data_IF_476895497012
#
_entry.id   IF_476895497012
#
_cell.length_a   1.000
_cell.length_b   1.000
_cell.length_c   1.000
_cell.angle_alpha   90.00
_cell.angle_beta   90.00
_cell.angle_gamma   90.00
#
_symmetry.space_group_name_H-M   'P 1'
#
loop_
_entity.id
_entity.type
_entity.pdbx_description
1 polymer ?
#
# COMPACT_ATOMS: atom_id res chain seq x y z
N UNK A 1 -80.75 -0.15 -29.89
CA UNK A 1 -79.29 0.10 -28.39
C UNK A 1 -78.00 -0.61 -29.08
N UNK A 2 -77.51 0.26 -30.00
CA UNK A 2 -76.38 -0.49 -30.24
C UNK A 2 -74.93 -0.60 -29.69
N UNK A 3 -74.09 -1.29 -28.95
CA UNK A 3 -72.91 -0.84 -28.58
C UNK A 3 -71.98 -0.75 -29.32
N UNK A 4 -71.19 0.56 -28.43
CA UNK A 4 -70.01 1.08 -29.13
C UNK A 4 -68.81 0.08 -29.04
N UNK A 5 -68.22 -0.72 -29.75
CA UNK A 5 -66.77 -1.07 -29.64
C UNK A 5 -65.82 0.04 -29.73
N UNK A 6 -65.48 0.00 -28.23
CA UNK A 6 -64.25 0.85 -27.72
C UNK A 6 -63.11 0.44 -28.70
N UNK A 7 -62.26 0.67 -29.42
CA UNK A 7 -61.26 0.98 -30.53
C UNK A 7 -59.86 0.47 -29.05
N UNK A 8 -59.52 -0.37 -29.29
CA UNK A 8 -58.17 -1.03 -28.57
C UNK A 8 -56.79 -0.16 -28.84
N UNK A 9 -56.42 0.82 -27.91
CA UNK A 9 -55.58 1.99 -28.34
C UNK A 9 -54.27 1.22 -28.51
N UNK A 10 -53.21 0.89 -30.25
CA UNK A 10 -52.69 0.21 -30.24
C UNK A 10 -50.78 0.66 -29.09
N UNK A 11 -50.90 -1.11 -28.43
CA UNK A 11 -49.87 -0.81 -27.77
C UNK A 11 -48.62 -0.49 -27.96
N UNK A 12 -47.85 0.67 -27.23
CA UNK A 12 -46.51 1.21 -27.46
C UNK A 12 -45.68 0.19 -27.33
N UNK A 13 -45.58 -0.31 -26.39
CA UNK A 13 -44.51 -1.47 -26.17
C UNK A 13 -44.83 -3.19 -26.16
N UNK A 14 -44.28 -4.05 -26.65
CA UNK A 14 -44.59 -5.44 -26.82
C UNK A 14 -44.28 -5.99 -25.62
N UNK A 15 -44.88 -7.01 -25.06
CA UNK A 15 -44.73 -7.44 -24.24
C UNK A 15 -42.95 -8.65 -24.19
N UNK A 16 -42.90 -8.61 -25.00
CA UNK A 16 -40.67 -9.53 -25.16
C UNK A 16 -39.90 -8.28 -24.94
N UNK A 17 -40.03 -6.75 -25.30
CA UNK A 17 -39.22 -5.59 -25.29
C UNK A 17 -39.77 -5.61 -23.99
N UNK A 18 -40.71 -5.32 -23.11
CA UNK A 18 -40.51 -5.17 -21.42
C UNK A 18 -40.50 -6.15 -21.37
N UNK A 19 -40.04 -7.58 -21.15
CA UNK A 19 -39.52 -8.46 -20.90
C UNK A 19 -37.55 -8.11 -20.24
N UNK A 20 -37.21 -8.10 -21.87
CA UNK A 20 -35.91 -7.69 -22.02
C UNK A 20 -35.34 -6.16 -21.05
N UNK A 21 -36.51 -5.37 -20.93
CA UNK A 21 -35.98 -4.24 -20.21
C UNK A 21 -35.69 -5.10 -18.76
N UNK A 22 -36.93 -5.39 -18.15
CA UNK A 22 -37.05 -5.74 -16.86
C UNK A 22 -35.75 -6.45 -16.94
N UNK A 23 -35.19 -7.44 -17.13
CA UNK A 23 -34.15 -8.35 -17.28
C UNK A 23 -32.37 -7.31 -16.97
N UNK A 24 -32.06 -6.52 -17.65
CA UNK A 24 -31.50 -5.19 -17.86
C UNK A 24 -31.41 -4.55 -16.54
N UNK A 25 -32.76 -4.38 -16.39
CA UNK A 25 -32.53 -3.36 -15.24
C UNK A 25 -31.81 -4.21 -14.24
N UNK A 26 -32.64 -5.21 -14.07
CA UNK A 26 -32.47 -6.21 -13.13
C UNK A 26 -30.51 -6.48 -12.75
N UNK A 27 -30.02 -6.74 -13.94
CA UNK A 27 -28.81 -7.00 -13.75
C UNK A 27 -27.57 -5.51 -13.34
N UNK A 28 -28.30 -4.42 -13.63
CA UNK A 28 -28.09 -3.15 -13.20
C UNK A 28 -27.90 -2.97 -11.73
N UNK A 29 -28.85 -3.54 -11.48
CA UNK A 29 -28.99 -3.25 -9.99
C UNK A 29 -28.31 -4.69 -8.62
N UNK A 30 -27.51 -5.66 -9.50
CA UNK A 30 -26.50 -6.26 -8.69
C UNK A 30 -27.58 -7.15 -7.83
N UNK A 31 -28.71 -8.04 -7.98
CA UNK A 31 -29.38 -8.64 -7.41
C UNK A 31 -30.31 -8.37 -6.60
N UNK A 32 -30.48 -7.07 -6.75
CA UNK A 32 -31.27 -6.62 -5.55
C UNK A 32 -32.90 -6.36 -6.58
N UNK A 33 -34.08 -6.90 -5.28
CA UNK A 33 -34.93 -7.27 -5.77
C UNK A 33 -35.90 -5.72 -6.90
N UNK A 34 -36.00 -6.37 -8.05
CA UNK A 34 -36.91 -5.20 -8.64
C UNK A 34 -38.15 -4.71 -8.91
N UNK A 35 -38.61 -3.58 -8.65
CA UNK A 35 -40.25 -3.29 -8.23
C UNK A 35 -40.42 -2.15 -9.28
N UNK A 36 -41.92 -2.48 -10.03
CA UNK A 36 -42.16 -1.44 -10.93
C UNK A 36 -42.39 0.06 -11.03
N UNK A 37 -41.89 0.52 -9.69
CA UNK A 37 -41.30 2.04 -9.66
C UNK A 37 -39.98 2.30 -9.92
N UNK A 38 -39.25 1.19 -9.76
CA UNK A 38 -37.74 0.76 -9.92
C UNK A 38 -37.80 1.04 -11.85
N UNK A 39 -38.63 -0.05 -11.86
CA UNK A 39 -38.43 0.00 -13.63
C UNK A 39 -38.60 1.22 -14.12
N UNK A 40 -39.62 1.85 -13.38
CA UNK A 40 -39.91 3.36 -14.47
C UNK A 40 -39.17 4.17 -13.88
N UNK A 41 -38.72 4.61 -13.01
CA UNK A 41 -37.33 4.94 -13.00
C UNK A 41 -36.24 5.10 -13.80
N UNK A 42 -36.12 3.95 -14.20
CA UNK A 42 -34.79 3.35 -14.97
C UNK A 42 -35.06 3.14 -16.58
N UNK A 43 -36.48 3.08 -16.89
CA UNK A 43 -36.83 2.81 -18.54
C UNK A 43 -37.52 3.94 -19.21
N UNK A 44 -38.31 4.58 -18.03
CA UNK A 44 -39.18 5.84 -18.28
C UNK A 44 -40.42 5.04 -18.69
N UNK A 45 -40.76 4.06 -18.63
CA UNK A 45 -42.48 3.49 -18.92
C UNK A 45 -42.57 3.62 -17.72
N UNK A 46 -44.37 3.62 -18.09
CA UNK A 46 -45.15 3.88 -16.62
C UNK A 46 -45.31 2.67 -15.57
N UNK A 47 -45.20 2.73 -14.34
CA UNK A 47 -45.52 1.72 -13.07
C UNK A 47 -46.57 1.14 -13.49
N UNK A 48 -47.86 1.89 -13.96
CA UNK A 48 -48.92 1.07 -14.32
C UNK A 48 -48.83 -0.45 -15.71
N UNK A 49 -48.10 0.23 -16.37
CA UNK A 49 -47.09 -1.15 -17.54
C UNK A 49 -47.11 -2.08 -16.68
N UNK A 50 -45.99 -1.94 -16.37
CA UNK A 50 -45.04 -3.23 -15.24
C UNK A 50 -45.98 -3.99 -14.45
N UNK A 51 -46.90 -2.68 -13.86
CA UNK A 51 -47.69 -3.72 -12.93
C UNK A 51 -48.85 -4.63 -13.23
N UNK A 52 -49.37 -4.18 -14.51
CA UNK A 52 -50.38 -5.15 -15.06
C UNK A 52 -50.04 -5.99 -15.84
N UNK A 53 -48.80 -5.71 -16.64
CA UNK A 53 -48.37 -6.59 -18.09
C UNK A 53 -47.30 -7.93 -17.38
N UNK A 54 -45.85 -7.15 -16.80
CA UNK A 54 -45.03 -7.94 -15.80
C UNK A 54 -45.07 -8.51 -15.07
N UNK A 55 -46.39 -8.56 -13.48
CA UNK A 55 -46.07 -9.08 -12.74
C UNK A 55 -45.77 -10.12 -12.43
N UNK A 56 -46.15 -11.02 -13.26
CA UNK A 56 -45.25 -12.44 -13.13
C UNK A 56 -43.84 -12.33 -13.31
N UNK A 57 -43.74 -12.03 -14.39
CA UNK A 57 -42.03 -11.87 -15.11
C UNK A 57 -40.85 -11.02 -13.80
N UNK A 58 -41.60 -9.95 -13.26
CA UNK A 58 -41.36 -9.37 -11.95
C UNK A 58 -40.73 -10.19 -10.47
N UNK A 59 -41.87 -11.09 -10.68
CA UNK A 59 -41.89 -11.93 -9.42
C UNK A 59 -41.19 -13.24 -9.12
N UNK A 60 -40.77 -13.73 -10.86
CA UNK A 60 -39.93 -14.95 -11.34
C UNK A 60 -38.99 -14.12 -11.05
N UNK A 61 -38.46 -13.05 -11.15
CA UNK A 61 -37.04 -12.15 -11.78
C UNK A 61 -37.00 -11.67 -10.57
N UNK A 62 -37.56 -11.76 -9.44
CA UNK A 62 -36.73 -11.83 -8.01
C UNK A 62 -36.96 -13.17 -7.44
N UNK A 63 -37.46 -14.31 -8.22
CA UNK A 63 -37.19 -15.34 -7.19
C UNK A 63 -35.78 -15.75 -6.70
N UNK A 64 -35.38 -15.98 -5.45
CA UNK A 64 -33.86 -16.03 -5.14
C UNK A 64 -33.36 -17.45 -5.57
N UNK A 65 -32.55 -17.61 -6.22
CA UNK A 65 -32.29 -18.99 -7.09
C UNK A 65 -31.72 -20.04 -5.76
N UNK A 66 -32.09 -20.79 -5.57
CA UNK A 66 -32.01 -22.03 -4.56
C UNK A 66 -30.72 -22.30 -4.84
N UNK A 67 -30.20 -22.76 -4.16
CA UNK A 67 -28.39 -23.25 -4.17
C UNK A 67 -28.62 -24.50 -3.06
N UNK A 68 -27.87 -25.61 -4.19
CA UNK A 68 -27.64 -26.87 -3.54
C UNK A 68 -26.46 -27.41 -2.59
N UNK A 69 -25.27 -26.02 -2.20
CA UNK A 69 -24.23 -26.01 -1.98
C UNK A 69 -24.63 -25.04 -0.48
N UNK A 70 -24.03 -25.50 0.36
CA UNK A 70 -23.83 -24.13 1.64
C UNK A 70 -22.87 -23.70 1.89
N UNK A 71 -22.62 -22.15 1.75
CA UNK A 71 -21.47 -21.52 1.79
C UNK A 71 -21.64 -21.38 3.44
N UNK A 72 -20.20 -21.24 4.09
CA UNK A 72 -19.80 -21.36 5.22
C UNK A 72 -19.96 -19.44 5.00
N UNK A 73 -20.32 -19.02 5.96
CA UNK A 73 -21.19 -17.61 6.57
C UNK A 73 -20.22 -16.39 6.27
N UNK A 74 -18.85 -16.46 5.68
CA UNK A 74 -17.74 -15.72 5.44
C UNK A 74 -17.74 -15.58 3.88
N UNK A 75 -18.45 -16.29 3.12
CA UNK A 75 -18.22 -16.11 1.50
C UNK A 75 -19.31 -15.25 1.03
N UNK A 76 -18.71 -13.85 0.84
CA UNK A 76 -19.97 -13.13 0.08
C UNK A 76 -19.34 -13.45 -1.40
N UNK A 77 -19.13 -13.92 -1.71
CA UNK A 77 -18.79 -14.48 -3.43
C UNK A 77 -20.62 -15.60 -4.04
N UNK A 78 -21.15 -14.83 -4.05
CA UNK A 78 -22.32 -15.38 -4.75
C UNK A 78 -21.99 -15.49 -6.20
N UNK A 79 -21.34 -17.14 -6.32
CA UNK A 79 -21.48 -17.77 -7.39
C UNK A 79 -22.67 -18.58 -7.56
N UNK A 80 -23.22 -18.62 -8.76
CA UNK A 80 -24.55 -19.22 -9.47
C UNK A 80 -24.15 -20.65 -9.59
N UNK A 81 -24.92 -21.75 -9.22
CA UNK A 81 -24.58 -23.06 -9.78
C UNK A 81 -25.07 -23.64 -10.94
N UNK A 82 -24.39 -24.05 -11.64
CA UNK A 82 -24.50 -24.14 -13.05
C UNK A 82 -25.39 -25.81 -13.19
N UNK A 83 -25.25 -26.55 -12.56
CA UNK A 83 -26.21 -27.57 -12.54
C UNK A 83 -27.60 -27.14 -12.34
N UNK A 84 -27.74 -26.05 -11.18
CA UNK A 84 -29.56 -25.90 -10.95
C UNK A 84 -29.78 -24.78 -11.77
N UNK A 85 -28.90 -24.25 -12.33
CA UNK A 85 -29.30 -22.98 -13.61
C UNK A 85 -29.81 -23.96 -14.75
N UNK A 86 -28.98 -25.32 -15.10
CA UNK A 86 -29.26 -25.82 -16.23
C UNK A 86 -30.26 -26.86 -16.02
N UNK A 87 -30.46 -27.34 -15.30
CA UNK A 87 -31.88 -28.02 -14.57
C UNK A 87 -33.41 -27.34 -14.65
N UNK A 88 -33.01 -25.94 -13.89
CA UNK A 88 -34.14 -24.75 -13.78
C UNK A 88 -34.62 -24.35 -15.34
N UNK A 89 -33.60 -23.72 -16.26
CA UNK A 89 -33.76 -22.82 -17.36
C UNK A 89 -33.46 -23.95 -18.94
N UNK A 90 -33.56 -24.89 -18.59
CA UNK A 90 -33.08 -26.00 -19.62
C UNK A 90 -34.28 -25.72 -20.78
N UNK A 91 -35.18 -25.44 -20.50
CA UNK A 91 -36.23 -24.96 -21.97
C UNK A 91 -36.45 -23.70 -22.37
N UNK A 92 -36.11 -22.62 -21.08
CA UNK A 92 -35.86 -21.34 -21.56
C UNK A 92 -34.25 -20.92 -22.13
N UNK A 93 -33.98 -21.49 -23.06
CA UNK A 93 -32.40 -21.26 -23.73
C UNK A 93 -31.37 -19.94 -23.40
N UNK A 94 -32.78 -19.06 -23.91
CA UNK A 94 -32.20 -17.41 -23.58
C UNK A 94 -31.93 -17.17 -22.23
N UNK A 95 -32.73 -17.43 -21.52
CA UNK A 95 -32.73 -16.97 -19.61
C UNK A 95 -31.12 -17.77 -19.52
N UNK A 96 -30.49 -19.42 -19.53
CA UNK A 96 -30.19 -20.23 -19.47
C UNK A 96 -28.58 -19.30 -20.18
N UNK A 97 -28.44 -18.78 -20.96
CA UNK A 97 -27.24 -18.31 -22.17
C UNK A 97 -27.60 -16.95 -21.32
N UNK A 98 -27.95 -16.64 -20.71
CA UNK A 98 -27.99 -14.97 -20.07
C UNK A 98 -27.43 -15.42 -18.64
N UNK A 99 -28.04 -16.55 -17.87
CA UNK A 99 -27.13 -16.93 -16.65
C UNK A 99 -25.98 -17.15 -16.28
N UNK A 100 -25.25 -17.85 -17.82
CA UNK A 100 -23.90 -18.60 -17.80
C UNK A 100 -23.10 -17.23 -18.88
N UNK A 101 -23.74 -16.05 -18.86
CA UNK A 101 -23.05 -15.06 -19.33
C UNK A 101 -22.88 -14.16 -18.29
N UNK A 102 -23.77 -14.02 -17.03
CA UNK A 102 -23.37 -13.53 -15.32
C UNK A 102 -22.55 -14.30 -14.97
N UNK A 103 -22.13 -15.67 -15.36
CA UNK A 103 -21.13 -16.55 -14.35
C UNK A 103 -19.91 -16.13 -15.45
N UNK A 104 -19.64 -16.17 -16.49
CA UNK A 104 -18.79 -15.70 -17.32
C UNK A 104 -17.86 -14.34 -16.52
N UNK A 105 -19.00 -13.36 -16.56
CA UNK A 105 -18.18 -11.99 -16.07
C UNK A 105 -18.17 -12.21 -14.54
N UNK A 106 -18.59 -12.58 -13.66
CA UNK A 106 -18.09 -13.00 -12.48
C UNK A 106 -16.87 -13.24 -12.22
N UNK A 107 -16.68 -14.61 -12.92
CA UNK A 107 -15.33 -15.50 -13.14
C UNK A 107 -14.23 -14.19 -13.67
N UNK A 108 -14.48 -13.28 -15.00
CA UNK A 108 -13.54 -12.33 -15.10
C UNK A 108 -13.08 -11.42 -13.79
N UNK A 109 -14.37 -10.80 -13.38
CA UNK A 109 -14.26 -9.53 -12.35
C UNK A 109 -13.50 -10.82 -11.00
N UNK A 110 -13.58 -11.81 -10.50
CA UNK A 110 -12.97 -12.83 -9.41
C UNK A 110 -11.52 -12.77 -9.98
N UNK A 111 -11.02 -12.85 -10.94
CA UNK A 111 -9.49 -13.00 -11.96
C UNK A 111 -8.99 -12.05 -11.39
N UNK A 112 -9.61 -10.79 -12.27
CA UNK A 112 -8.84 -9.18 -11.95
C UNK A 112 -8.82 -8.92 -10.33
N UNK A 113 -9.63 -9.19 -9.68
CA UNK A 113 -9.56 -8.69 -8.33
C UNK A 113 -8.52 -9.94 -7.40
N UNK A 114 -8.44 -10.85 -7.91
CA UNK A 114 -7.12 -11.58 -7.29
C UNK A 114 -5.74 -11.48 -8.17
N UNK A 115 -6.32 -10.88 -9.44
CA UNK A 115 -4.45 -10.46 -9.65
C UNK A 115 -3.87 -8.76 -8.87
N UNK A 116 -5.36 -8.10 -8.64
CA UNK A 116 -4.72 -6.70 -8.10
C UNK A 116 -4.07 -7.20 -6.70
N UNK A 117 -5.32 -7.79 -6.07
CA UNK A 117 -4.59 -8.69 -4.52
C UNK A 117 -3.24 -9.07 -4.49
N UNK A 118 -2.70 -9.85 -5.43
CA UNK A 118 -1.16 -10.18 -5.56
C UNK A 118 -0.40 -9.34 -5.92
N UNK A 119 -0.40 -8.25 -6.54
CA UNK A 119 0.34 -7.33 -6.94
C UNK A 119 0.33 -6.47 -5.47
N UNK A 120 -1.01 -5.99 -4.77
CA UNK A 120 -1.33 -5.16 -3.35
C UNK A 120 -0.11 -6.14 -2.85
N UNK A 121 0.08 -7.57 -2.45
CA UNK A 121 0.57 -8.10 -1.70
C UNK A 121 1.85 -8.36 -1.56
N UNK A 122 2.34 -8.02 -3.04
CA UNK A 122 3.68 -7.85 -3.07
C UNK A 122 3.86 -6.76 -2.63
N UNK A 123 3.90 -5.84 -3.15
CA UNK A 123 3.93 -4.53 -2.18
C UNK A 123 4.23 -4.42 -1.17
N UNK A 124 3.35 -5.03 -0.27
CA UNK A 124 2.81 -5.02 0.81
C UNK A 124 4.19 -5.66 1.39
N UNK A 125 4.92 -6.89 1.21
CA UNK A 125 6.01 -7.30 1.70
C UNK A 125 7.40 -6.32 1.14
N UNK A 126 7.50 -5.64 -0.29
CA UNK A 126 8.49 -5.03 -0.40
C UNK A 126 8.45 -3.76 0.90
N UNK A 127 7.56 -3.49 1.34
CA UNK A 127 7.31 -2.39 2.37
C UNK A 127 7.40 -2.84 3.58
N UNK A 128 7.17 -4.19 4.22
CA UNK A 128 7.88 -4.33 5.40
C UNK A 128 9.24 -4.96 5.09
N UNK A 129 9.66 -5.16 4.16
CA UNK A 129 11.19 -5.44 4.27
C UNK A 129 11.81 -4.01 4.42
N UNK A 130 11.38 -3.55 4.07
CA UNK A 130 12.17 -1.79 4.02
C UNK A 130 11.75 -0.91 5.31
N UNK A 131 10.85 -1.17 6.24
CA UNK A 131 10.31 -1.09 7.39
C UNK A 131 11.05 -1.82 7.93
N UNK A 132 11.24 -2.85 8.24
CA UNK A 132 12.58 -3.60 8.88
C UNK A 132 14.02 -3.02 8.38
N UNK A 133 14.37 -2.72 7.87
CA UNK A 133 15.72 -2.06 7.23
C UNK A 133 15.67 -0.38 8.03
N UNK A 134 14.58 0.14 7.80
CA UNK A 134 14.93 1.80 8.36
C UNK A 134 14.91 1.39 10.07
N UNK A 135 14.12 0.56 10.74
CA UNK A 135 14.24 -0.12 11.67
C UNK A 135 15.50 -0.18 12.49
N UNK A 136 16.15 -0.73 11.75
CA UNK A 136 17.84 -1.32 11.64
C UNK A 136 18.56 -0.22 11.75
N UNK A 137 18.35 0.67 10.90
CA UNK A 137 19.01 1.73 10.35
C UNK A 137 18.80 2.68 11.62
N UNK A 138 17.80 3.10 12.08
CA UNK A 138 17.33 3.99 12.95
C UNK A 138 17.56 3.65 14.19
N UNK A 139 17.91 2.10 14.79
CA UNK A 139 18.42 1.64 16.16
C UNK A 139 19.50 2.18 16.14
N UNK A 140 20.46 1.69 14.90
CA UNK A 140 21.60 1.88 15.15
C UNK A 140 22.28 3.70 14.97
N UNK A 141 21.90 4.56 14.42
CA UNK A 141 21.70 5.79 14.38
C UNK A 141 21.23 6.40 15.78
N UNK A 142 20.85 5.43 16.51
CA UNK A 142 20.00 6.05 18.12
C UNK A 142 21.59 5.71 18.84
N UNK A 143 22.10 4.48 18.84
CA UNK A 143 23.64 3.86 19.51
C UNK A 143 24.20 4.84 18.93
N UNK A 144 24.78 5.25 18.06
CA UNK A 144 25.66 6.59 17.83
C UNK A 144 25.69 7.62 18.06
N UNK A 145 24.70 8.23 18.15
CA UNK A 145 23.76 9.37 18.59
C UNK A 145 24.36 9.46 20.61
N UNK A 146 24.01 8.25 20.90
CA UNK A 146 24.31 8.22 22.52
C UNK A 146 25.44 7.78 22.44
N UNK A 147 26.25 6.98 21.78
CA UNK A 147 27.76 7.17 22.21
C UNK A 147 28.85 8.63 21.78
N UNK A 148 28.58 9.24 21.06
CA UNK A 148 29.05 10.14 21.15
C UNK A 148 28.37 11.77 22.06
N UNK A 149 27.23 11.23 22.66
CA UNK A 149 26.45 11.97 23.68
C UNK A 149 27.68 11.64 25.21
N UNK A 150 27.66 10.24 24.96
CA UNK A 150 28.49 10.16 26.14
C UNK A 150 30.15 9.99 26.17
N UNK A 151 30.84 10.35 24.77
CA UNK A 151 31.49 10.90 24.69
C UNK A 151 31.87 12.75 25.20
N UNK A 152 31.08 13.14 24.19
CA UNK A 152 31.26 14.45 25.04
C UNK A 152 31.36 14.88 25.75
N UNK A 153 30.03 14.28 26.83
CA UNK A 153 29.76 14.42 28.48
C UNK A 153 31.31 14.04 28.96
N UNK A 154 31.43 12.57 28.94
CA UNK A 154 32.89 12.59 29.51
C UNK A 154 33.80 13.54 29.24
N UNK A 155 34.14 13.96 28.04
CA UNK A 155 35.25 15.29 27.57
C UNK A 155 34.69 16.42 28.16
N UNK A 156 33.65 16.86 28.48
CA UNK A 156 33.37 18.08 29.42
C UNK A 156 33.76 18.17 30.85
N UNK A 157 33.17 16.72 31.15
CA UNK A 157 33.29 16.58 32.81
C UNK A 157 34.60 16.28 33.06
N UNK A 158 35.28 15.51 32.41
CA UNK A 158 36.62 15.36 32.67
C UNK A 158 37.54 16.58 32.47
N UNK A 159 37.01 17.66 31.19
CA UNK A 159 37.40 18.95 31.06
C UNK A 159 37.57 20.08 32.41
N UNK A 160 36.48 19.94 32.67
CA UNK A 160 35.88 21.18 34.39
C UNK A 160 36.28 20.02 35.85
N UNK A 161 37.00 19.15 35.73
CA UNK A 161 37.32 18.53 37.05
C UNK A 161 38.90 18.41 36.89
N UNK A 162 38.97 19.07 37.91
CA UNK A 162 40.73 18.86 37.78
C UNK A 162 41.19 17.42 38.14
N UNK A 163 40.28 16.73 39.13
CA UNK A 163 40.73 15.49 40.07
C UNK A 163 40.93 14.25 38.61
N UNK A 164 39.48 14.21 37.79
CA UNK A 164 39.56 13.73 36.78
C UNK A 164 40.49 13.83 35.60
N UNK A 165 40.62 15.00 35.29
CA UNK A 165 41.80 15.40 33.76
C UNK A 165 43.19 15.25 34.87
N UNK A 166 43.78 15.17 35.63
CA UNK A 166 45.24 14.43 36.31
C UNK A 166 44.95 12.89 36.36
N UNK A 167 43.42 11.99 36.40
CA UNK A 167 43.41 10.98 36.36
C UNK A 167 43.62 10.10 34.91
N UNK A 168 42.99 11.23 33.63
CA UNK A 168 42.78 10.86 32.71
C UNK A 168 44.50 11.16 31.99
N UNK A 169 45.31 11.49 32.45
CA UNK A 169 46.63 11.54 31.88
C UNK A 169 46.58 13.39 31.30
N UNK A 170 45.75 14.22 31.19
CA UNK A 170 45.27 15.27 31.09
C UNK A 170 45.58 16.37 31.32
N UNK A 171 46.96 16.87 31.14
CA UNK A 171 47.69 17.61 31.91
C UNK A 171 46.85 19.58 31.95
N UNK A 172 47.51 20.02 32.51
CA UNK A 172 47.19 21.82 31.98
C UNK A 172 47.55 22.20 30.96
N UNK A 173 46.82 22.30 29.52
CA UNK A 173 47.44 22.44 27.96
C UNK A 173 48.00 24.08 27.70
N UNK A 174 47.42 24.75 29.13
CA UNK A 174 48.33 26.03 28.82
C UNK A 174 48.38 26.36 30.53
N UNK A 175 49.95 26.38 30.98
CA UNK A 175 49.84 27.07 32.03
C UNK A 175 50.86 28.40 31.67
N UNK A 176 50.16 29.37 31.84
CA UNK A 176 50.60 30.50 31.61
C UNK A 176 51.62 31.35 33.22
N UNK A 177 51.37 30.65 33.83
CA UNK A 177 52.55 30.73 35.45
C UNK A 177 53.72 30.72 34.88
N UNK A 178 54.19 29.45 34.25
CA UNK A 178 54.97 28.38 33.86
C UNK A 178 55.48 28.13 32.34
N UNK A 179 56.54 28.63 32.12
CA UNK A 179 57.30 28.80 30.45
C UNK A 179 56.26 29.55 29.54
N UNK A 180 55.79 30.79 29.78
CA UNK A 180 55.17 31.22 28.76
C UNK A 180 55.59 31.53 27.50
N UNK A 181 57.14 31.17 27.30
CA UNK A 181 57.48 31.08 25.51
C UNK A 181 57.01 29.90 24.68
N UNK A 182 57.07 28.68 25.39
CA UNK A 182 56.46 27.64 24.95
C UNK A 182 54.61 27.55 24.91
N UNK A 183 53.93 28.61 26.32
CA UNK A 183 52.42 28.31 25.84
C UNK A 183 52.11 29.56 25.09
N UNK A 184 52.74 30.10 24.39
CA UNK A 184 52.57 31.18 23.45
C UNK A 184 52.24 30.85 22.10
N UNK A 185 53.33 29.51 21.75
CA UNK A 185 53.60 28.78 20.29
C UNK A 185 52.61 28.12 20.09
N UNK A 186 51.67 28.33 19.05
CA UNK A 186 50.36 27.45 18.85
C UNK A 186 51.11 26.39 17.78
N UNK A 187 52.33 25.74 17.88
CA UNK A 187 53.02 24.51 17.03
C UNK A 187 52.87 23.79 18.16
N UNK A 188 53.02 24.19 19.41
CA UNK A 188 53.21 22.89 20.88
C UNK A 188 52.08 22.25 21.08
N UNK A 189 50.80 22.81 20.04
CA UNK A 189 49.32 22.24 20.38
C UNK A 189 49.31 20.61 19.32
N UNK A 190 50.23 20.63 18.46
CA UNK A 190 50.42 19.43 17.61
C UNK A 190 51.01 18.44 18.23
N UNK A 191 51.35 18.15 19.49
CA UNK A 191 51.94 17.38 20.32
C UNK A 191 50.72 16.65 20.82
N UNK A 192 49.51 16.90 21.20
CA UNK A 192 48.84 16.74 21.87
C UNK A 192 47.31 16.15 21.24
N UNK A 193 47.56 16.75 19.87
CA UNK A 193 46.31 15.67 19.03
C UNK A 193 47.28 14.33 18.69
N UNK A 194 46.30 13.31 18.79
CA UNK A 194 46.61 12.04 18.03
C UNK A 194 47.02 11.62 16.82
N UNK A 195 48.23 11.25 16.34
CA UNK A 195 48.78 10.91 15.01
C UNK A 195 47.57 10.44 14.70
N UNK A 196 47.26 10.13 12.81
CA UNK A 196 46.29 9.63 12.15
C UNK A 196 45.94 8.68 11.95
N UNK A 197 47.50 7.90 12.17
CA UNK A 197 47.68 6.28 12.10
C UNK A 197 47.13 5.89 13.61
N UNK A 198 47.24 6.35 14.50
CA UNK A 198 46.51 6.17 16.20
C UNK A 198 45.34 5.87 16.26
N UNK A 199 44.62 6.72 15.27
CA UNK A 199 43.01 6.86 15.29
C UNK A 199 42.59 5.82 14.49
N UNK A 200 43.11 5.59 13.12
CA UNK A 200 42.91 4.22 12.28
C UNK A 200 42.85 3.02 13.15
N UNK A 201 43.90 3.03 13.88
CA UNK A 201 43.42 1.83 14.43
C UNK A 201 42.57 1.30 15.81
N UNK A 202 42.26 2.09 16.58
CA UNK A 202 40.82 2.13 17.19
C UNK A 202 39.67 2.15 16.09
N UNK A 203 39.35 2.51 15.09
CA UNK A 203 38.51 1.49 14.44
C UNK A 203 38.02 0.28 13.54
N UNK A 204 39.44 -0.42 13.41
CA UNK A 204 39.85 -1.58 12.70
C UNK A 204 38.96 -2.72 13.62
N UNK A 205 38.48 -2.77 14.58
CA UNK A 205 37.25 -3.64 15.39
C UNK A 205 35.75 -4.02 14.78
N UNK A 206 36.05 -2.98 13.36
CA UNK A 206 34.38 -2.92 12.99
C UNK A 206 34.47 -2.93 11.92
N UNK A 207 34.19 -4.31 11.26
CA UNK A 207 33.60 -4.61 9.52
C UNK A 207 33.54 -3.88 8.90
N UNK A 208 33.25 -2.32 8.67
CA UNK A 208 32.52 -1.42 7.85
C UNK A 208 33.59 -0.93 6.83
N UNK A 209 34.66 -1.28 6.97
CA UNK A 209 35.97 -0.46 6.68
C UNK A 209 36.03 -0.39 5.50
N UNK A 210 35.79 -1.64 4.67
CA UNK A 210 36.59 -1.39 3.03
C UNK A 210 35.82 -0.05 2.13
N UNK A 211 34.58 -0.51 2.55
CA UNK A 211 34.07 0.97 2.01
C UNK A 211 34.36 2.25 2.03
N UNK A 212 34.50 2.48 3.52
CA UNK A 212 34.76 3.83 4.08
C UNK A 212 36.44 4.51 3.47
N UNK A 213 37.47 3.20 3.53
CA UNK A 213 38.41 3.34 3.03
C UNK A 213 38.74 4.30 1.59
N UNK A 214 37.78 3.31 0.76
CA UNK A 214 37.62 3.46 -0.22
C UNK A 214 36.93 4.93 -0.85
N UNK A 215 35.97 5.40 0.30
CA UNK A 215 35.30 6.61 -0.36
C UNK A 215 36.62 7.90 0.27
N UNK A 216 37.10 7.59 0.98
CA UNK A 216 38.24 8.37 1.61
C UNK A 216 39.52 8.85 0.63
N UNK A 217 39.84 7.62 -0.03
CA UNK A 217 40.92 8.00 -0.58
C UNK A 217 40.36 8.52 -2.12
N UNK A 218 39.09 8.29 -2.50
CA UNK A 218 38.51 9.20 -3.78
C UNK A 218 38.49 10.91 -3.11
N UNK A 219 38.27 10.77 -1.91
CA UNK A 219 37.88 12.17 -1.33
C UNK A 219 39.49 12.75 -1.19
N UNK A 220 40.40 12.15 -1.39
CA UNK A 220 41.71 12.73 -0.91
C UNK A 220 42.23 13.08 -2.53
N UNK A 221 41.94 12.15 -2.98
CA UNK A 221 42.61 12.11 -4.62
C UNK A 221 41.87 12.96 -5.16
N UNK A 222 40.43 13.45 -4.91
CA UNK A 222 40.13 14.49 -5.72
C UNK A 222 40.34 15.63 -4.65
N UNK A 223 40.80 15.88 -3.94
CA UNK A 223 41.34 17.16 -2.86
C UNK A 223 42.93 17.27 -3.71
N UNK A 224 43.77 16.33 -3.71
CA UNK A 224 45.27 16.85 -4.15
C UNK A 224 44.74 17.14 -5.34
N UNK A 225 44.08 16.88 -6.50
CA UNK A 225 43.78 17.14 -7.73
C UNK A 225 43.42 18.47 -7.60
N UNK A 226 42.76 19.03 -6.84
CA UNK A 226 42.42 20.44 -6.60
C UNK A 226 43.70 21.39 -6.59
N UNK A 227 44.51 21.13 -6.37
CA UNK A 227 46.10 21.75 -5.78
C UNK A 227 47.24 21.74 -6.75
N UNK A 228 46.90 20.63 -7.83
CA UNK A 228 47.64 20.15 -8.30
C UNK A 228 47.61 20.78 -10.03
N UNK A 229 46.26 21.19 -10.10
CA UNK A 229 45.95 21.74 -11.39
C UNK A 229 46.44 23.41 -11.52
N UNK A 230 47.63 23.92 -10.44
CA UNK A 230 48.59 25.39 -10.24
C UNK A 230 49.60 25.18 -10.49
N UNK A 231 50.30 24.99 -11.62
CA UNK A 231 51.12 25.47 -12.61
C UNK A 231 51.03 25.98 -13.77
#
# INVERSE_FOLDING_TARGET
MEKKHKENKKQKFSDDKLKQLALQVKHKLGGKEINPSILEKETGIGRMTWSRRMTETIAKLNRPLIRSIELNANEDIYLPNIEDCIEQYWEEKNVLKNELLIFEITLYELYEELQQFKEENRLLKKYEAENENLKKELNNTRIYAKHFEDLYTKMVVSSNFTQLRSKLGIGKLLDFKSDISKNTDLLNFITHFPKTEDLILEQTNNSETKSKEQNLNVITNKFNAIFEQKD
#
